data_IF_025767432196
#
_entry.id   IF_025767432196
#
_cell.length_a   1.000
_cell.length_b   1.000
_cell.length_c   1.000
_cell.angle_alpha   90.00
_cell.angle_beta   90.00
_cell.angle_gamma   90.00
#
_symmetry.space_group_name_H-M   'P 1'
#
loop_
_entity.id
_entity.type
_entity.pdbx_description
1 polymer ?
#
# COMPACT_ATOMS: atom_id res chain seq x y z
N UNK A 1 -19.90 -0.34 -11.94
CA UNK A 1 -20.06 -1.67 -11.73
C UNK A 1 -20.03 -1.60 -10.42
N UNK A 2 -21.23 -2.46 -9.30
CA UNK A 2 -20.81 -2.58 -8.04
C UNK A 2 -20.05 -3.80 -8.00
N UNK A 3 -19.09 -4.03 -6.95
CA UNK A 3 -18.31 -5.08 -6.72
C UNK A 3 -19.21 -5.79 -6.01
N UNK A 4 -19.39 -6.94 -6.81
CA UNK A 4 -20.20 -8.19 -6.34
C UNK A 4 -19.13 -9.34 -5.16
N UNK A 5 -18.53 -7.85 -4.13
CA UNK A 5 -17.74 -9.24 -3.35
C UNK A 5 -18.27 -10.16 -2.69
N UNK A 6 -17.52 -11.05 -2.46
CA UNK A 6 -18.18 -12.42 -1.60
C UNK A 6 -18.92 -11.79 0.01
N UNK A 7 -19.97 -12.80 -0.13
CA UNK A 7 -20.26 -12.62 1.73
C UNK A 7 -19.45 -12.77 2.76
N UNK A 8 -18.65 -12.67 2.43
CA UNK A 8 -16.77 -12.91 3.80
C UNK A 8 -16.88 -11.88 3.56
N UNK A 9 -16.31 -11.24 2.25
CA UNK A 9 -15.77 -9.64 2.61
C UNK A 9 -16.70 -8.78 2.71
N UNK A 10 -17.99 -9.13 2.74
CA UNK A 10 -18.81 -7.90 3.37
C UNK A 10 -18.92 -8.24 4.89
N UNK A 11 -18.98 -9.12 5.60
CA UNK A 11 -18.67 -9.45 6.60
C UNK A 11 -17.52 -8.51 7.10
N UNK A 12 -16.13 -9.04 6.54
CA UNK A 12 -15.42 -8.50 7.15
C UNK A 12 -14.97 -7.01 6.98
N UNK A 13 -15.84 -6.23 6.33
CA UNK A 13 -15.88 -4.41 5.85
C UNK A 13 -16.71 -3.87 7.12
N UNK A 14 -17.56 -5.08 7.19
CA UNK A 14 -18.70 -4.87 8.68
C UNK A 14 -18.12 -4.60 9.96
N UNK A 15 -17.29 -5.56 9.83
CA UNK A 15 -16.25 -6.13 11.36
C UNK A 15 -14.94 -5.08 11.38
N UNK A 16 -14.86 -4.23 10.18
CA UNK A 16 -13.63 -3.49 10.34
C UNK A 16 -14.58 -2.06 10.48
N UNK A 17 -15.57 -1.67 9.91
CA UNK A 17 -16.74 -0.52 10.77
C UNK A 17 -16.80 -0.22 11.72
N UNK A 18 -16.84 -1.48 12.74
CA UNK A 18 -17.06 -1.47 14.59
C UNK A 18 -15.21 -1.26 14.83
N UNK A 19 -14.66 -1.23 13.83
CA UNK A 19 -13.18 -0.73 14.58
C UNK A 19 -12.91 0.65 14.18
N UNK A 20 -13.52 0.65 13.07
CA UNK A 20 -13.09 2.55 12.64
C UNK A 20 -13.70 3.47 13.90
N UNK A 21 -14.97 2.75 14.32
CA UNK A 21 -15.63 3.85 15.34
C UNK A 21 -15.04 3.76 17.10
N UNK A 22 -14.09 2.28 16.83
CA UNK A 22 -13.17 2.64 18.15
C UNK A 22 -12.12 3.37 18.05
N UNK A 23 -11.87 4.51 16.83
CA UNK A 23 -10.73 4.85 16.14
C UNK A 23 -9.56 3.71 16.11
N UNK A 24 -9.63 2.67 15.84
CA UNK A 24 -8.52 1.58 15.23
C UNK A 24 -7.31 2.16 14.06
N UNK A 25 -7.84 2.65 13.22
CA UNK A 25 -7.58 2.95 11.71
C UNK A 25 -7.10 4.59 11.87
N UNK A 26 -5.61 5.37 12.22
CA UNK A 26 -5.25 6.29 11.90
C UNK A 26 -4.57 6.83 10.79
N UNK A 27 -5.08 6.41 9.65
CA UNK A 27 -5.15 6.60 8.21
C UNK A 27 -3.67 7.50 8.01
N UNK A 28 -2.26 6.78 8.85
CA UNK A 28 -1.38 7.39 8.90
C UNK A 28 -0.45 6.26 8.31
N UNK A 29 -0.54 5.17 7.59
CA UNK A 29 0.34 4.38 6.95
C UNK A 29 1.00 5.08 5.78
N UNK A 30 0.73 5.89 5.00
CA UNK A 30 1.22 6.37 3.75
C UNK A 30 1.96 7.34 4.22
N UNK A 31 1.78 7.92 5.02
CA UNK A 31 2.71 9.00 5.99
C UNK A 31 3.95 8.19 6.73
N UNK A 32 4.07 7.28 6.91
CA UNK A 32 5.31 6.16 7.70
C UNK A 32 6.33 6.52 6.27
N UNK A 33 7.23 7.12 6.80
CA UNK A 33 8.80 7.92 5.89
C UNK A 33 8.86 6.75 5.18
N UNK A 34 9.22 4.97 5.30
CA UNK A 34 9.48 4.51 4.03
C UNK A 34 8.37 4.49 3.33
N UNK A 35 7.12 4.29 3.22
CA UNK A 35 5.92 4.33 2.34
C UNK A 35 6.21 5.43 1.63
N UNK A 36 6.36 6.89 2.07
CA UNK A 36 6.03 7.77 2.05
C UNK A 36 7.27 8.54 0.78
N UNK A 37 8.61 7.68 1.04
CA UNK A 37 9.48 8.08 0.58
C UNK A 37 8.98 7.58 -1.09
N UNK A 38 9.32 6.51 -1.18
CA UNK A 38 8.59 5.51 -2.06
C UNK A 38 7.16 6.20 -3.25
N UNK A 39 6.31 6.24 -2.55
CA UNK A 39 5.18 7.14 -2.72
C UNK A 39 5.20 8.48 -3.60
N UNK A 40 6.18 9.22 -2.92
CA UNK A 40 6.47 10.52 -3.24
C UNK A 40 7.44 10.20 -4.29
N UNK A 41 8.01 9.75 -4.21
CA UNK A 41 9.31 9.39 -5.89
C UNK A 41 8.23 9.10 -6.88
N UNK A 42 7.94 8.30 -6.70
CA UNK A 42 6.75 8.09 -7.91
C UNK A 42 6.03 8.78 -8.49
N UNK A 43 5.24 9.97 -7.57
CA UNK A 43 4.46 10.99 -8.38
C UNK A 43 5.31 11.97 -8.86
N UNK A 44 6.75 12.47 -8.22
CA UNK A 44 7.34 13.31 -8.50
C UNK A 44 8.11 12.88 -9.98
N UNK A 45 8.29 11.76 -9.90
CA UNK A 45 8.82 11.09 -11.68
C UNK A 45 7.68 10.96 -12.60
N UNK A 46 6.77 10.47 -12.28
CA UNK A 46 5.36 10.30 -12.99
C UNK A 46 4.97 11.34 -13.87
N UNK A 47 4.96 12.07 -12.78
CA UNK A 47 3.94 13.45 -12.71
C UNK A 47 2.75 13.21 -13.15
N UNK A 48 1.72 12.21 -12.16
CA UNK A 48 0.30 12.10 -12.87
C UNK A 48 -0.39 12.82 -12.44
N UNK A 49 -1.67 13.15 -13.49
CA UNK A 49 -2.51 13.73 -13.41
C UNK A 49 -4.14 13.50 -12.23
N UNK A 50 -3.73 12.37 -11.70
CA UNK A 50 -4.75 11.67 -10.85
C UNK A 50 -4.16 10.42 -10.13
N UNK A 51 -4.44 10.21 -9.10
CA UNK A 51 -4.03 8.70 -8.83
C UNK A 51 -5.51 8.01 -8.22
N UNK A 52 -5.56 6.88 -7.50
CA UNK A 52 -6.33 6.13 -6.76
C UNK A 52 -5.78 5.60 -5.33
N UNK A 53 -6.09 6.07 -4.29
CA UNK A 53 -5.55 5.39 -3.13
C UNK A 53 -6.61 4.86 -2.40
N UNK A 54 -6.44 3.02 -2.92
CA UNK A 54 -7.12 2.53 -2.17
C UNK A 54 -7.34 1.66 -0.95
N UNK A 55 -8.28 2.23 0.05
CA UNK A 55 -7.84 1.86 1.60
C UNK A 55 -7.48 3.23 2.01
N UNK A 56 -7.91 3.94 1.72
CA UNK A 56 -7.22 5.92 2.15
C UNK A 56 -7.19 6.08 3.26
N UNK A 57 -8.67 5.03 4.24
CA UNK A 57 -9.11 4.95 5.62
C UNK A 57 -9.43 6.47 5.94
N UNK A 58 -9.39 7.45 7.29
CA UNK A 58 -9.81 8.30 7.51
C UNK A 58 -9.14 9.42 6.29
N UNK A 59 -8.08 9.57 5.18
CA UNK A 59 -7.58 9.70 4.58
C UNK A 59 -6.25 10.95 5.32
N UNK A 60 -6.18 10.68 6.50
CA UNK A 60 -4.94 11.46 7.13
C UNK A 60 -3.97 11.89 6.45
N UNK A 61 -3.03 11.32 5.39
CA UNK A 61 -2.19 11.50 4.51
C UNK A 61 -2.46 12.87 3.37
N UNK A 62 -3.82 12.97 3.06
CA UNK A 62 -4.41 14.21 2.95
C UNK A 62 -4.98 14.68 3.00
N UNK A 63 -5.44 14.91 4.24
CA UNK A 63 -5.77 16.20 5.05
C UNK A 63 -4.91 17.00 5.69
N UNK A 64 -3.63 15.99 6.81
CA UNK A 64 -3.17 16.96 7.06
C UNK A 64 -1.67 16.93 6.61
N UNK A 65 -1.35 15.71 5.16
CA UNK A 65 -0.23 15.57 4.58
C UNK A 65 0.34 17.09 4.29
N UNK A 66 1.06 17.91 4.57
CA UNK A 66 1.45 18.95 4.04
C UNK A 66 2.56 18.60 2.73
N UNK A 67 3.38 17.49 2.46
CA UNK A 67 4.00 16.84 1.59
C UNK A 67 2.66 16.38 0.37
N UNK A 68 2.01 15.73 0.84
CA UNK A 68 1.03 15.74 -0.36
C UNK A 68 0.52 17.13 -1.24
N UNK A 69 0.25 18.24 -0.57
CA UNK A 69 -0.17 19.01 -0.72
C UNK A 69 0.97 20.02 -1.89
N UNK A 70 1.92 19.55 -1.42
CA UNK A 70 2.85 20.40 -2.46
C UNK A 70 3.41 19.43 -3.75
N UNK A 71 3.11 18.21 -3.62
CA UNK A 71 3.16 17.65 -4.70
C UNK A 71 2.34 17.70 -5.87
N UNK A 72 1.29 17.48 -5.23
CA UNK A 72 -0.22 17.77 -6.09
C UNK A 72 -0.21 19.31 -6.88
N UNK A 73 0.95 20.47 -6.47
CA UNK A 73 0.69 21.50 -6.43
C UNK A 73 1.84 22.10 -7.61
N UNK A 74 2.77 20.86 -7.55
CA UNK A 74 3.93 20.99 -8.28
C UNK A 74 4.17 19.88 -9.49
N UNK A 75 3.57 19.26 -9.71
CA UNK A 75 2.87 18.29 -10.50
C UNK A 75 1.72 19.11 -11.15
N UNK A 76 0.84 19.40 -10.71
CA UNK A 76 -0.36 20.17 -11.20
C UNK A 76 -1.25 19.10 -11.45
N UNK A 77 -1.58 18.18 -10.64
CA UNK A 77 -2.36 16.84 -10.23
C UNK A 77 -3.95 17.26 -10.28
N UNK A 78 -4.67 16.35 -10.36
CA UNK A 78 -5.64 16.81 -9.80
C UNK A 78 -5.90 15.88 -8.02
N UNK A 79 -6.88 16.54 -6.98
CA UNK A 79 -7.16 15.34 -5.88
C UNK A 79 -7.16 14.13 -6.59
N UNK A 80 -6.78 13.76 -5.40
CA UNK A 80 -6.40 12.13 -5.54
C UNK A 80 -8.61 11.44 -5.80
N UNK A 81 -8.70 10.32 -6.15
CA UNK A 81 -9.62 9.88 -5.63
C UNK A 81 -9.66 9.07 -4.55
N UNK A 82 -10.07 9.04 -3.77
CA UNK A 82 -10.10 8.29 -2.47
C UNK A 82 -11.19 7.27 -1.90
N UNK A 83 -10.65 6.13 -1.75
CA UNK A 83 -11.46 5.04 -1.43
C UNK A 83 -11.63 4.11 -0.35
N UNK A 84 -12.17 3.62 0.87
CA UNK A 84 -11.92 2.77 1.82
C UNK A 84 -13.55 2.57 2.19
N UNK A 85 -13.98 0.79 2.37
CA UNK A 85 -15.27 0.80 2.25
C UNK A 85 -15.71 0.55 4.03
N UNK A 86 -14.71 0.82 4.43
CA UNK A 86 -15.19 0.74 6.02
C UNK A 86 -15.21 2.47 6.48
N UNK A 87 -14.55 3.56 5.80
CA UNK A 87 -14.94 4.66 6.41
C UNK A 87 -15.01 5.84 5.23
N UNK A 88 -16.68 6.46 5.81
CA UNK A 88 -17.56 7.59 5.32
C UNK A 88 -16.69 8.75 5.22
N UNK A 89 -16.36 9.77 4.63
CA UNK A 89 -17.15 9.67 3.55
C UNK A 89 -16.52 8.95 1.99
N UNK A 90 -15.77 8.00 2.22
CA UNK A 90 -15.06 7.52 1.52
C UNK A 90 -15.20 5.82 1.27
N UNK A 91 -16.48 5.87 1.02
CA UNK A 91 -17.04 4.26 1.38
C UNK A 91 -17.62 3.83 -0.22
N UNK A 92 -17.83 4.85 -1.09
CA UNK A 92 -18.56 4.71 -2.35
C UNK A 92 -17.12 4.08 -3.45
N UNK A 93 -17.78 3.19 -3.90
CA UNK A 93 -16.72 1.92 -4.62
C UNK A 93 -16.04 2.73 -6.04
N UNK A 94 -15.28 3.17 -6.62
CA UNK A 94 -14.29 4.16 -6.98
C UNK A 94 -14.97 3.35 -8.73
N UNK A 95 -16.08 3.86 -9.70
CA UNK A 95 -16.29 3.24 -10.97
C UNK A 95 -15.36 3.67 -12.25
N UNK A 96 -14.72 4.57 -11.64
CA UNK A 96 -13.16 5.14 -13.05
C UNK A 96 -13.01 3.91 -13.78
N UNK A 97 -12.60 4.20 -15.27
CA UNK A 97 -12.61 3.18 -16.47
C UNK A 97 -10.93 3.14 -16.15
N UNK A 98 -10.04 4.59 -15.88
CA UNK A 98 -8.43 4.11 -15.77
C UNK A 98 -7.97 5.51 -15.05
N UNK A 99 -7.27 5.36 -14.28
CA UNK A 99 -6.30 6.30 -13.25
C UNK A 99 -4.75 6.16 -13.74
N UNK A 100 -4.29 7.01 -13.84
CA UNK A 100 -2.36 7.33 -14.16
C UNK A 100 -2.01 6.23 -12.72
N UNK A 101 -2.02 6.80 -11.79
CA UNK A 101 -1.54 5.78 -10.15
C UNK A 101 -2.54 5.19 -9.78
N UNK A 102 -2.41 4.13 -9.07
CA UNK A 102 -2.47 3.36 -8.01
C UNK A 102 -1.89 3.46 -6.89
N UNK A 103 -2.29 3.41 -5.41
CA UNK A 103 -1.69 3.45 -4.38
C UNK A 103 -2.75 2.31 -3.54
N UNK A 104 -2.48 1.31 -2.82
CA UNK A 104 -3.22 0.38 -1.83
C UNK A 104 -1.90 0.31 -0.73
N UNK A 105 -2.59 0.62 0.19
CA UNK A 105 -1.55 0.48 1.26
C UNK A 105 -2.21 -0.01 2.56
N UNK A 106 -1.80 -1.68 3.18
CA UNK A 106 -2.00 -1.98 4.30
C UNK A 106 -3.76 -2.49 3.97
N UNK A 107 -4.57 -3.25 2.92
CA UNK A 107 -5.46 -3.76 2.43
C UNK A 107 -5.76 -4.98 1.85
N UNK A 108 -4.63 -5.45 1.13
CA UNK A 108 -4.75 -6.83 0.39
C UNK A 108 -5.08 -7.62 1.70
N UNK A 109 -4.45 -7.91 2.43
CA UNK A 109 -4.16 -8.85 3.69
C UNK A 109 -5.86 -9.30 4.30
N UNK A 110 -6.41 -7.65 4.54
CA UNK A 110 -7.69 -7.36 5.22
C UNK A 110 -8.96 -8.15 3.63
N UNK A 111 -8.57 -8.52 2.43
CA UNK A 111 -9.45 -8.84 1.84
C UNK A 111 -9.46 -10.04 2.10
N UNK A 112 -10.27 -11.03 1.82
CA UNK A 112 -10.44 -12.53 1.96
C UNK A 112 -9.77 -13.24 0.82
N UNK A 113 -9.30 -14.32 0.81
CA UNK A 113 -8.13 -14.89 -0.21
C UNK A 113 -9.43 -15.30 -1.70
N UNK A 114 -10.94 -15.63 -1.37
CA UNK A 114 -11.46 -16.06 -2.34
C UNK A 114 -11.52 -14.25 -3.52
N UNK A 115 -11.26 -13.50 -2.52
CA UNK A 115 -11.43 -12.12 -3.58
C UNK A 115 -10.65 -11.31 -3.29
N UNK A 116 -9.37 -11.88 -3.34
CA UNK A 116 -7.73 -11.26 -3.46
C UNK A 116 -7.38 -11.02 -4.97
N UNK A 117 -8.09 -12.00 -5.66
CA UNK A 117 -7.71 -11.98 -7.67
C UNK A 117 -9.02 -10.96 -8.01
N UNK A 118 -9.85 -10.86 -7.64
CA UNK A 118 -10.81 -9.74 -8.27
C UNK A 118 -10.46 -8.47 -7.96
N UNK A 119 -9.69 -8.00 -6.00
CA UNK A 119 -9.53 -6.77 -6.13
C UNK A 119 -8.11 -6.46 -7.39
N UNK A 120 -7.39 -7.60 -7.04
CA UNK A 120 -5.70 -7.24 -7.99
C UNK A 120 -6.17 -6.66 -9.41
N UNK A 121 -7.53 -7.85 -9.84
CA UNK A 121 -7.97 -7.60 -11.37
C UNK A 121 -8.59 -6.08 -11.26
N UNK A 122 -9.33 -5.95 -10.26
CA UNK A 122 -9.62 -4.26 -10.60
C UNK A 122 -8.54 -3.13 -10.59
N UNK A 123 -7.69 -3.40 -9.66
CA UNK A 123 -6.43 -2.51 -9.39
C UNK A 123 -5.71 -2.35 -10.48
N UNK A 124 -5.09 -3.99 -10.95
CA UNK A 124 -4.71 -3.48 -12.09
C UNK A 124 -5.25 -3.01 -13.22
N UNK A 125 -6.22 -3.56 -13.62
CA UNK A 125 -7.36 -2.82 -14.87
C UNK A 125 -6.99 -1.37 -14.87
N UNK A 126 -7.93 -0.82 -13.81
CA UNK A 126 -7.88 0.60 -13.85
C UNK A 126 -6.62 1.43 -13.85
N UNK A 127 -5.43 1.16 -13.62
CA UNK A 127 -4.29 1.66 -13.58
C UNK A 127 -3.59 1.82 -14.92
N UNK A 128 -2.83 2.82 -15.38
CA UNK A 128 -2.40 3.33 -16.39
C UNK A 128 -0.99 3.41 -16.49
N UNK A 129 -0.15 3.62 -15.73
CA UNK A 129 1.55 4.11 -15.83
C UNK A 129 2.17 3.66 -14.55
N UNK A 130 1.63 3.53 -13.41
CA UNK A 130 1.96 3.28 -11.93
C UNK A 130 1.43 2.63 -11.48
N UNK A 131 1.72 1.62 -9.78
CA UNK A 131 1.64 1.56 -9.07
C UNK A 131 2.52 0.87 -7.53
N UNK A 132 1.60 1.58 -6.64
CA UNK A 132 2.52 1.20 -5.32
C UNK A 132 1.69 0.33 -4.72
N UNK A 133 1.83 -0.75 -4.05
CA UNK A 133 1.63 -1.32 -3.14
C UNK A 133 2.15 -1.78 -2.19
N UNK A 134 1.84 -1.90 -0.67
CA UNK A 134 2.04 -2.44 0.48
C UNK A 134 1.49 -3.34 1.13
N UNK A 135 1.77 -3.99 1.36
CA UNK A 135 1.06 -5.36 1.88
C UNK A 135 1.50 -6.54 3.03
N UNK A 136 1.05 -6.19 4.45
CA UNK A 136 1.65 -6.58 5.64
C UNK A 136 1.24 -8.26 5.57
N UNK A 137 2.71 -9.06 5.73
CA UNK A 137 2.64 -10.50 5.78
C UNK A 137 3.13 -10.64 7.43
N UNK A 138 2.97 -9.47 8.49
CA UNK A 138 2.99 -10.50 9.83
C UNK A 138 1.23 -11.14 10.02
N UNK A 139 1.88 -12.00 10.93
CA UNK A 139 0.55 -12.79 11.74
C UNK A 139 -0.24 -11.84 12.48
N UNK A 140 1.09 -11.22 13.22
CA UNK A 140 0.21 -10.26 14.37
C UNK A 140 -0.70 -8.90 13.84
N UNK A 141 -2.00 -9.18 13.44
CA UNK A 141 -3.07 -7.94 13.48
C UNK A 141 -4.03 -8.08 14.48
N UNK A 142 -4.51 -6.86 14.44
CA UNK A 142 -5.89 -6.50 15.30
C UNK A 142 -6.71 -7.45 15.71
N UNK A 143 -7.49 -8.05 16.52
CA UNK A 143 -8.73 -8.87 16.70
C UNK A 143 -9.71 -8.22 16.06
N UNK A 144 -10.85 -8.61 15.94
CA UNK A 144 -12.19 -8.35 15.18
C UNK A 144 -12.82 -7.91 17.29
N UNK A 145 -13.97 -6.91 17.22
CA UNK A 145 -14.90 -7.13 18.76
C UNK A 145 -15.53 -8.20 19.07
N UNK A 146 -15.36 -8.84 19.86
CA UNK A 146 -16.12 -9.94 20.14
C UNK A 146 -15.93 -10.78 19.37
N UNK A 147 -15.09 -11.48 18.73
CA UNK A 147 -14.73 -12.28 17.55
C UNK A 147 -13.19 -12.99 18.04
N UNK A 148 -12.82 -14.17 17.54
CA UNK A 148 -11.28 -14.91 17.50
C UNK A 148 -10.42 -14.43 16.49
N UNK A 149 -11.49 -13.87 15.90
CA UNK A 149 -10.37 -14.15 14.13
C UNK A 149 -9.57 -12.22 14.25
N UNK A 150 -8.42 -12.17 13.50
CA UNK A 150 -8.18 -11.07 13.29
C UNK A 150 -8.43 -10.22 12.04
N UNK A 151 -7.79 -9.09 11.57
CA UNK A 151 -8.23 -8.34 10.34
C UNK A 151 -7.24 -8.50 9.43
N UNK A 152 -6.35 -9.54 9.46
CA UNK A 152 -5.63 -10.33 8.34
C UNK A 152 -6.01 -11.31 8.18
N UNK A 153 -6.90 -11.73 6.94
CA UNK A 153 -7.39 -12.78 6.82
C UNK A 153 -7.10 -13.29 5.65
N UNK A 154 -6.00 -12.85 5.03
CA UNK A 154 -5.15 -13.84 3.92
C UNK A 154 -3.82 -13.23 4.17
N UNK A 155 -2.78 -14.35 4.93
CA UNK A 155 -1.80 -14.66 5.30
C UNK A 155 -1.31 -15.02 4.33
N UNK A 156 -0.24 -14.68 3.77
CA UNK A 156 0.65 -15.05 2.48
C UNK A 156 2.03 -14.49 2.66
N UNK A 157 3.06 -15.57 3.03
CA UNK A 157 4.43 -14.71 2.82
C UNK A 157 5.09 -13.91 1.88
N UNK A 158 6.24 -13.09 1.75
CA UNK A 158 6.78 -12.04 1.20
C UNK A 158 6.61 -12.91 -0.25
N UNK A 159 7.56 -14.13 -0.28
CA UNK A 159 7.61 -14.85 -1.48
C UNK A 159 6.09 -14.92 -2.09
N UNK A 160 5.22 -15.70 -1.20
CA UNK A 160 3.78 -15.80 -2.08
C UNK A 160 3.43 -14.53 -2.83
N UNK A 161 3.43 -13.19 -2.20
CA UNK A 161 2.53 -11.75 -2.31
C UNK A 161 3.66 -11.57 -3.88
N UNK A 162 5.11 -11.41 -3.91
CA UNK A 162 6.02 -11.39 -5.11
C UNK A 162 5.51 -12.39 -6.39
N UNK A 163 4.86 -13.95 -5.88
CA UNK A 163 5.03 -14.54 -6.94
C UNK A 163 3.33 -13.96 -7.38
N UNK A 164 2.51 -14.02 -6.94
CA UNK A 164 1.50 -13.36 -7.42
C UNK A 164 1.17 -11.93 -8.17
N UNK A 165 2.29 -11.08 -7.35
CA UNK A 165 2.08 -9.64 -8.27
C UNK A 165 3.00 -10.08 -9.29
N UNK A 166 3.66 -10.71 -9.33
CA UNK A 166 4.53 -10.42 -10.70
C UNK A 166 3.86 -11.42 -11.85
N UNK A 167 2.71 -12.08 -11.41
CA UNK A 167 1.38 -12.41 -12.25
C UNK A 167 0.88 -11.52 -13.54
N UNK A 168 0.52 -10.02 -12.39
CA UNK A 168 -0.02 -9.36 -12.79
C UNK A 168 0.58 -7.96 -13.73
N UNK A 169 2.05 -8.04 -12.79
CA UNK A 169 2.75 -6.68 -13.10
C UNK A 169 3.49 -7.18 -14.46
N UNK A 170 3.90 -8.64 -14.77
CA UNK A 170 4.87 -9.19 -16.05
C UNK A 170 3.63 -9.00 -17.32
N UNK A 171 2.30 -9.15 -17.08
CA UNK A 171 1.41 -8.82 -18.12
C UNK A 171 0.72 -7.93 -18.16
N UNK A 172 0.59 -6.34 -17.31
CA UNK A 172 0.29 -4.93 -17.50
C UNK A 172 1.44 -4.25 -18.54
N UNK A 173 2.66 -4.65 -17.51
CA UNK A 173 3.95 -3.56 -18.26
C UNK A 173 4.29 -2.44 -17.84
N UNK A 174 3.69 -2.12 -16.59
CA UNK A 174 3.71 -0.71 -15.90
C UNK A 174 4.72 -1.07 -14.93
N UNK A 175 5.42 0.12 -14.49
CA UNK A 175 5.95 0.43 -13.47
C UNK A 175 4.92 -0.17 -11.97
N UNK A 176 5.16 -0.74 -11.23
CA UNK A 176 5.07 -1.36 -10.02
C UNK A 176 5.86 -1.71 -8.87
N UNK A 177 5.73 -0.96 -7.74
CA UNK A 177 6.43 -1.51 -6.92
C UNK A 177 5.53 -2.09 -5.61
N UNK A 178 5.84 -3.06 -5.17
CA UNK A 178 5.57 -3.91 -3.97
C UNK A 178 6.26 -3.84 -2.81
N UNK A 179 5.58 -3.25 -1.78
CA UNK A 179 6.84 -2.97 -0.14
C UNK A 179 5.90 -4.09 0.47
N UNK A 180 6.72 -4.87 1.36
CA UNK A 180 5.98 -6.19 2.35
C UNK A 180 7.09 -5.65 3.62
N UNK A 181 6.05 -5.69 4.50
CA UNK A 181 6.94 -5.90 6.21
C UNK A 181 7.85 -6.96 6.30
N UNK A 182 8.85 -6.46 7.03
CA UNK A 182 9.81 -7.50 7.54
C UNK A 182 10.84 -8.57 5.86
N UNK A 183 12.02 -8.87 6.48
CA UNK A 183 12.88 -9.21 5.81
C UNK A 183 13.18 -10.74 5.65
N UNK A 184 12.40 -11.40 6.27
CA UNK A 184 12.48 -13.05 6.35
C UNK A 184 11.23 -13.21 5.93
N UNK A 185 11.01 -14.42 5.20
CA UNK A 185 10.14 -15.21 4.54
C UNK A 185 9.03 -15.76 5.77
N UNK A 186 8.73 -14.72 7.02
CA UNK A 186 7.81 -15.64 7.71
C UNK A 186 6.76 -14.66 8.29
N UNK A 187 5.59 -15.44 8.83
CA UNK A 187 4.74 -14.45 9.85
C UNK A 187 5.52 -14.17 10.91
N UNK A 188 6.15 -14.15 11.91
CA UNK A 188 6.52 -14.36 12.86
C UNK A 188 7.53 -13.65 13.19
N UNK A 189 6.80 -12.04 13.52
CA UNK A 189 7.53 -10.56 13.05
C UNK A 189 6.67 -9.33 13.60
N UNK A 190 7.75 -8.50 13.99
CA UNK A 190 6.99 -7.37 14.71
C UNK A 190 6.17 -6.05 14.01
N UNK A 191 5.95 -6.98 12.27
CA UNK A 191 5.62 -5.59 11.36
C UNK A 191 6.68 -4.72 10.76
N UNK A 192 8.03 -4.24 11.79
CA UNK A 192 8.94 -4.12 11.29
C UNK A 192 10.03 -4.07 10.41
N UNK A 193 10.62 -2.74 10.17
CA UNK A 193 11.22 -3.43 8.70
C UNK A 193 10.51 -3.56 7.58
N UNK A 194 11.24 -3.06 6.00
CA UNK A 194 10.13 -2.97 4.77
C UNK A 194 11.24 -3.64 3.80
N UNK A 195 10.58 -4.23 3.02
CA UNK A 195 11.30 -5.00 2.11
C UNK A 195 10.17 -4.91 0.58
N UNK A 196 11.09 -4.38 -0.48
CA UNK A 196 10.51 -4.17 -1.88
C UNK A 196 11.09 -4.80 -2.98
N UNK A 197 9.82 -4.89 -3.73
CA UNK A 197 10.28 -6.00 -4.74
C UNK A 197 9.75 -4.71 -6.30
N UNK A 198 10.06 -4.62 -6.92
CA UNK A 198 9.79 -4.06 -8.56
C UNK A 198 9.61 -4.43 -10.07
N UNK A 199 8.78 -3.94 -10.89
CA UNK A 199 8.54 -4.18 -12.01
C UNK A 199 8.25 -3.10 -12.69
N UNK A 200 9.54 -3.30 -14.09
CA UNK A 200 9.14 -2.19 -15.21
C UNK A 200 9.92 -0.49 -14.47
N UNK A 201 10.33 -0.58 -13.32
CA UNK A 201 10.53 0.74 -12.40
C UNK A 201 12.02 1.14 -13.44
N UNK A 202 11.87 2.33 -13.90
CA UNK A 202 12.93 3.14 -14.39
C UNK A 202 14.45 3.33 -13.23
N UNK A 203 15.40 2.91 -14.02
CA UNK A 203 16.64 2.63 -12.64
C UNK A 203 16.68 4.14 -12.14
N UNK A 204 16.69 5.62 -12.92
CA UNK A 204 17.11 6.69 -12.05
C UNK A 204 15.89 6.54 -11.21
N UNK A 205 15.07 6.44 -11.04
CA UNK A 205 13.58 6.63 -10.41
C UNK A 205 13.72 5.47 -8.77
N UNK A 206 14.99 4.67 -9.16
CA UNK A 206 14.94 3.40 -8.24
C UNK A 206 16.63 3.87 -7.51
N UNK A 207 17.13 4.19 -8.18
CA UNK A 207 18.57 5.31 -7.80
C UNK A 207 17.94 6.21 -6.80
N UNK A 208 16.53 6.98 -7.17
CA UNK A 208 16.77 8.41 -6.46
C UNK A 208 16.01 7.88 -4.97
N UNK A 209 14.97 6.81 -5.10
CA UNK A 209 14.54 6.10 -3.91
C UNK A 209 15.54 5.50 -3.00
N UNK A 210 16.87 4.67 -3.74
CA UNK A 210 17.66 4.79 -2.95
C UNK A 210 18.15 5.39 -1.98
N UNK A 211 18.63 6.76 -3.00
CA UNK A 211 19.27 7.80 -1.98
C UNK A 211 18.64 8.44 -1.22
N UNK A 212 17.55 9.04 -1.81
CA UNK A 212 16.69 9.56 -0.54
C UNK A 212 16.17 8.87 0.48
N UNK A 213 16.61 7.41 0.70
CA UNK A 213 16.91 6.57 2.06
C UNK A 213 17.97 6.56 2.32
N UNK A 214 18.71 5.98 1.66
CA UNK A 214 20.51 6.57 2.49
C UNK A 214 20.78 7.61 3.20
N UNK A 215 20.29 8.98 2.61
CA UNK A 215 20.46 10.10 3.12
C UNK A 215 19.51 10.34 4.55
N UNK A 216 18.20 9.76 4.83
CA UNK A 216 17.67 9.57 5.92
C UNK A 216 18.33 8.45 7.11
N UNK A 217 18.47 7.43 6.35
CA UNK A 217 19.27 6.73 7.51
C UNK A 217 20.67 7.39 8.12
N UNK A 218 21.05 7.91 7.57
CA UNK A 218 22.52 8.60 7.80
C UNK A 218 22.13 9.78 8.86
N UNK A 219 20.83 10.63 8.38
CA UNK A 219 20.37 11.67 9.61
C UNK A 219 19.52 10.87 10.56
N UNK A 220 19.44 9.71 10.93
CA UNK A 220 18.53 9.16 11.95
C UNK A 220 19.03 7.59 12.02
N UNK A 221 20.17 7.74 12.64
CA UNK A 221 20.18 5.96 12.77
C UNK A 221 19.95 5.38 14.07
N UNK A 222 19.16 5.94 15.07
CA UNK A 222 18.73 5.44 15.88
C UNK A 222 17.38 5.10 15.86
N UNK A 223 17.14 4.57 14.18
CA UNK A 223 15.48 4.41 14.24
C UNK A 223 15.97 2.91 13.40
N UNK A 224 17.26 2.50 13.01
CA UNK A 224 17.61 1.27 12.69
C UNK A 224 17.15 0.69 14.12
N UNK A 225 18.20 1.02 14.85
CA UNK A 225 18.55 -0.07 16.10
C UNK A 225 16.86 0.14 17.19
N UNK A 226 15.95 0.94 16.47
CA UNK A 226 14.79 0.42 17.25
C UNK A 226 14.06 -0.97 16.63
N UNK A 227 14.60 -1.06 15.56
CA UNK A 227 13.79 -2.82 15.06
C UNK A 227 13.28 -2.23 13.86
N UNK A 228 13.54 -0.84 13.42
CA UNK A 228 13.07 -0.30 11.91
C UNK A 228 14.20 -0.41 10.40
N UNK A 229 14.69 -1.40 11.42
CA UNK A 229 15.99 -1.83 10.77
C UNK A 229 15.39 -2.45 8.66
N UNK A 230 15.92 -1.52 7.89
CA UNK A 230 15.88 -1.80 6.26
C UNK A 230 17.02 -2.61 6.31
N UNK A 231 16.77 -3.93 5.65
CA UNK A 231 17.57 -4.96 4.87
C UNK A 231 18.25 -4.21 3.92
N UNK A 232 19.18 -3.52 3.51
CA UNK A 232 19.97 -3.05 2.45
C UNK A 232 20.29 -4.39 0.96
N UNK A 233 20.38 -5.49 1.70
CA UNK A 233 21.13 -6.13 1.03
C UNK A 233 19.84 -7.23 0.72
N UNK A 234 18.83 -7.19 0.86
CA UNK A 234 17.51 -8.26 0.53
C UNK A 234 16.79 -7.50 -0.02
N UNK A 235 16.65 -6.36 -0.15
CA UNK A 235 15.72 -5.15 -0.75
C UNK A 235 15.97 -5.84 -2.66
N UNK A 236 14.90 -6.15 -3.38
CA UNK A 236 14.82 -6.38 -4.67
C UNK A 236 15.19 -4.98 -5.44
N UNK A 237 15.04 -4.02 -4.83
CA UNK A 237 15.94 -2.94 -5.52
C UNK A 237 16.78 -2.67 -6.10
N UNK A 238 17.85 -3.84 -5.90
CA UNK A 238 19.09 -4.31 -6.48
C UNK A 238 19.19 -4.69 -7.79
N UNK A 239 18.37 -4.52 -8.93
CA UNK A 239 18.48 -4.72 -10.17
C UNK A 239 19.91 -3.50 -10.77
#
# INVERSE_FOLDING_TARGET
METNFSLNHAEYIERNKLLVEENAFSGKALLEWHKATVWYSMIEYFGPTQWLDYGCGPAFAYKEGNQMHQVIKETNSKEPILYDPCHTPYDTFPTVDSVPGVVCVDVIEHIPESDTNTTLDYLFDVCSEWMFLFISTKRGARGFIHHHESTHCTLKTRNEWVEIINEYATKKGIPVVLATDYITDTFDHNGKGMTYDHWNMPQHLVDKIKFKREVFYNASPERIEEGYSWDLTNSNFDV
#
